data_IF_357347257064
#
_entry.id   IF_357347257064
#
_cell.length_a   1.000
_cell.length_b   1.000
_cell.length_c   1.000
_cell.angle_alpha   90.00
_cell.angle_beta   90.00
_cell.angle_gamma   90.00
#
_symmetry.space_group_name_H-M   'P 1'
#
loop_
_entity.id
_entity.type
_entity.pdbx_description
1 polymer ?
#
# COMPACT_ATOMS: atom_id res chain seq x y z
N UNK A 1 -84.29 48.93 19.96
CA UNK A 1 -83.03 49.33 19.72
C UNK A 1 -82.89 48.37 21.07
N UNK A 2 -82.33 47.54 21.65
CA UNK A 2 -82.36 46.61 22.20
C UNK A 2 -81.18 45.92 22.48
N UNK A 3 -79.75 46.06 23.40
CA UNK A 3 -78.92 45.42 24.09
C UNK A 3 -79.00 44.16 24.36
N UNK A 4 -78.64 43.21 23.81
CA UNK A 4 -79.01 41.79 24.73
C UNK A 4 -77.27 41.76 25.20
N UNK A 5 -77.01 41.59 26.46
CA UNK A 5 -75.87 41.37 26.60
C UNK A 5 -75.47 39.88 26.96
N UNK A 6 -74.94 38.98 26.62
CA UNK A 6 -74.23 37.95 26.84
C UNK A 6 -73.18 37.47 27.80
N UNK A 7 -73.81 37.14 29.16
CA UNK A 7 -72.30 36.69 29.59
C UNK A 7 -71.90 35.24 29.74
N UNK A 8 -70.52 35.05 29.50
CA UNK A 8 -69.50 33.78 29.13
C UNK A 8 -68.71 33.49 30.49
N UNK A 9 -69.37 32.36 31.43
CA UNK A 9 -68.64 31.89 32.33
C UNK A 9 -67.70 30.96 31.61
N UNK A 10 -66.35 31.79 31.96
CA UNK A 10 -65.59 30.61 31.71
C UNK A 10 -64.96 30.01 32.81
N UNK A 11 -65.24 28.68 32.62
CA UNK A 11 -64.84 27.41 33.28
C UNK A 11 -63.28 27.10 33.52
N UNK A 12 -62.23 27.00 34.26
CA UNK A 12 -61.04 27.26 34.16
C UNK A 12 -60.80 25.82 34.60
N UNK A 13 -60.14 24.85 33.22
CA UNK A 13 -59.60 23.88 33.89
C UNK A 13 -58.52 23.71 34.11
N UNK A 14 -57.73 23.86 34.96
CA UNK A 14 -56.33 23.28 35.62
C UNK A 14 -55.76 22.42 35.04
N UNK A 15 -54.99 21.93 34.11
CA UNK A 15 -54.45 20.84 33.72
C UNK A 15 -53.03 20.77 34.29
N UNK A 16 -52.73 20.30 34.74
CA UNK A 16 -51.61 19.89 35.81
C UNK A 16 -50.89 19.26 34.86
N UNK A 17 -49.64 19.67 34.08
CA UNK A 17 -48.52 18.76 33.78
C UNK A 17 -47.62 18.49 34.74
N UNK A 18 -47.66 16.72 34.90
CA UNK A 18 -46.74 16.21 35.12
C UNK A 18 -45.74 16.17 34.94
N UNK A 19 -44.40 16.62 35.36
CA UNK A 19 -43.03 16.16 34.91
C UNK A 19 -42.93 14.65 34.83
N UNK A 20 -42.76 14.33 33.72
CA UNK A 20 -42.37 12.72 33.57
C UNK A 20 -41.03 12.73 33.22
N UNK A 21 -39.76 12.92 33.24
CA UNK A 21 -39.05 12.71 33.27
C UNK A 21 -38.06 11.37 33.13
N UNK A 22 -38.96 10.93 31.80
CA UNK A 22 -38.17 9.71 30.91
C UNK A 22 -36.77 9.67 31.17
N UNK A 23 -35.92 9.45 31.83
CA UNK A 23 -34.52 9.44 31.96
C UNK A 23 -34.22 8.42 30.78
N UNK A 24 -34.11 8.90 29.05
CA UNK A 24 -33.41 8.12 28.15
C UNK A 24 -32.39 7.79 28.61
N UNK A 25 -31.45 6.41 28.81
CA UNK A 25 -29.74 6.44 28.68
C UNK A 25 -29.71 6.77 27.39
N UNK A 26 -28.91 8.12 27.18
CA UNK A 26 -28.04 7.85 25.82
C UNK A 26 -27.24 6.88 25.75
N UNK A 27 -27.45 5.91 24.90
CA UNK A 27 -26.58 4.90 24.36
C UNK A 27 -25.16 5.54 23.89
N UNK A 28 -24.28 6.20 24.87
CA UNK A 28 -23.31 5.98 24.72
C UNK A 28 -22.42 4.92 24.13
N UNK A 29 -22.65 4.86 22.52
CA UNK A 29 -21.58 3.59 21.53
C UNK A 29 -20.27 4.04 21.87
N UNK A 30 -19.91 3.22 22.70
CA UNK A 30 -18.94 3.45 23.34
C UNK A 30 -17.90 2.67 22.02
N UNK A 31 -17.36 3.35 21.19
CA UNK A 31 -17.04 2.50 20.22
C UNK A 31 -15.53 2.28 20.64
N UNK A 32 -15.48 1.18 20.86
CA UNK A 32 -14.48 0.37 21.13
C UNK A 32 -13.45 0.39 20.04
N UNK A 33 -12.45 1.04 19.40
CA UNK A 33 -11.64 0.88 18.42
C UNK A 33 -11.15 -0.66 18.50
N UNK A 34 -11.36 -1.19 16.98
CA UNK A 34 -11.44 -2.14 16.89
C UNK A 34 -9.45 -2.29 17.05
N UNK A 35 -9.53 -3.89 17.04
CA UNK A 35 -8.15 -4.38 17.26
C UNK A 35 -7.19 -3.79 16.04
N UNK A 36 -6.20 -2.85 16.31
CA UNK A 36 -5.33 -2.82 14.90
C UNK A 36 -5.05 -4.07 13.74
N UNK A 37 -4.91 -5.07 14.30
CA UNK A 37 -4.99 -6.14 13.28
C UNK A 37 -6.45 -6.46 12.64
N UNK A 38 -7.22 -5.79 13.42
CA UNK A 38 -8.81 -6.59 12.49
C UNK A 38 -9.13 -5.18 11.45
N UNK A 39 -8.98 -4.04 11.87
CA UNK A 39 -9.04 -2.85 11.26
C UNK A 39 -7.83 -2.99 9.57
N UNK A 40 -7.02 -3.70 9.53
CA UNK A 40 -5.55 -3.37 8.77
C UNK A 40 -6.54 -4.45 8.14
N UNK A 41 -7.00 -5.67 8.38
CA UNK A 41 -7.51 -6.96 7.64
C UNK A 41 -8.92 -6.75 6.59
N UNK A 42 -9.56 -5.81 7.49
CA UNK A 42 -10.54 -5.13 6.71
C UNK A 42 -10.48 -4.41 5.64
N UNK A 43 -9.22 -3.29 5.84
CA UNK A 43 -9.10 -2.22 4.91
C UNK A 43 -8.11 -2.99 3.49
N UNK A 44 -7.26 -4.70 4.38
CA UNK A 44 -6.63 -5.00 3.15
C UNK A 44 -7.72 -5.95 2.01
N UNK A 45 -8.82 -6.54 2.47
CA UNK A 45 -10.13 -6.89 2.08
C UNK A 45 -10.62 -6.38 1.15
N UNK A 46 -11.33 -5.25 1.44
CA UNK A 46 -12.05 -4.20 0.92
C UNK A 46 -11.15 -3.17 -0.34
N UNK A 47 -9.58 -3.13 -0.48
CA UNK A 47 -9.30 -2.18 -0.91
C UNK A 47 -7.93 -2.61 -1.58
N UNK A 48 -7.33 -3.23 -1.19
CA UNK A 48 -5.75 -3.98 -1.33
C UNK A 48 -6.00 -5.22 -2.01
N UNK A 49 -6.98 -6.24 -1.34
CA UNK A 49 -6.42 -7.79 -1.68
C UNK A 49 -7.30 -8.05 -3.45
N UNK A 50 -8.34 -7.21 -3.81
CA UNK A 50 -8.77 -7.27 -4.97
C UNK A 50 -7.70 -7.13 -6.40
N UNK A 51 -6.43 -6.36 -5.56
CA UNK A 51 -5.85 -6.14 -7.15
C UNK A 51 -4.55 -7.37 -6.62
N UNK A 52 -3.88 -6.73 -5.20
CA UNK A 52 -2.50 -7.90 -4.87
C UNK A 52 -3.03 -9.03 -4.81
N UNK A 53 -4.02 -9.34 -4.79
CA UNK A 53 -4.64 -10.96 -4.47
C UNK A 53 -4.95 -10.92 -2.86
N UNK A 54 -5.59 -12.46 -2.52
CA UNK A 54 -6.08 -12.61 -1.28
C UNK A 54 -4.97 -12.67 -0.22
N UNK A 55 -3.83 -13.18 -0.68
CA UNK A 55 -2.34 -14.12 0.05
C UNK A 55 -1.20 -12.84 -0.39
N UNK A 56 -1.82 -12.11 -0.80
CA UNK A 56 -0.70 -10.72 -0.94
C UNK A 56 0.45 -11.07 -2.14
N UNK A 57 -0.37 -12.79 -3.06
CA UNK A 57 0.21 -13.45 -4.19
C UNK A 57 0.70 -12.08 -5.25
N UNK A 58 -0.52 -11.33 -5.85
CA UNK A 58 0.29 -10.09 -6.79
C UNK A 58 -1.32 -10.61 -7.52
N UNK A 59 -0.92 -10.06 -9.10
CA UNK A 59 -2.00 -10.78 -9.83
C UNK A 59 -1.18 -9.72 -11.05
N UNK A 60 -0.76 -10.19 -12.11
CA UNK A 60 -0.31 -9.61 -13.33
C UNK A 60 -0.78 -9.00 -14.08
N UNK A 61 -2.34 -9.54 -14.41
CA UNK A 61 -3.19 -9.00 -15.48
C UNK A 61 -3.46 -7.32 -15.23
N UNK A 62 -3.57 -7.53 -13.66
CA UNK A 62 -3.39 -5.68 -12.90
C UNK A 62 -2.52 -4.77 -13.00
N UNK A 63 -1.18 -5.77 -13.38
CA UNK A 63 0.10 -5.09 -13.25
C UNK A 63 -0.08 -4.92 -11.40
N UNK A 64 -0.46 -5.90 -10.60
CA UNK A 64 -0.27 -5.42 -9.02
C UNK A 64 0.46 -6.55 -8.60
N UNK A 65 1.85 -5.95 -8.10
CA UNK A 65 3.13 -6.97 -7.49
C UNK A 65 2.71 -8.04 -6.13
N UNK A 66 2.89 -9.38 -6.15
CA UNK A 66 3.13 -9.65 -4.72
C UNK A 66 3.96 -8.83 -4.09
N UNK A 67 3.32 -8.83 -2.92
CA UNK A 67 4.14 -7.99 -1.83
C UNK A 67 4.64 -8.75 -0.37
N UNK A 68 4.15 -9.99 -0.62
CA UNK A 68 4.72 -10.90 0.60
C UNK A 68 6.62 -10.60 1.10
N UNK A 69 7.32 -10.53 0.04
CA UNK A 69 9.15 -10.20 0.12
C UNK A 69 9.29 -9.14 0.76
N UNK A 70 8.41 -8.35 0.92
CA UNK A 70 8.59 -6.54 1.14
C UNK A 70 8.86 -6.46 2.77
N UNK A 71 9.43 -5.64 3.21
CA UNK A 71 9.45 -5.55 4.46
C UNK A 71 8.23 -4.58 5.36
N UNK A 72 7.83 -4.05 6.45
CA UNK A 72 6.86 -2.87 6.77
C UNK A 72 7.48 -1.97 6.68
N UNK A 73 8.73 -1.09 6.93
CA UNK A 73 9.35 -0.10 6.71
C UNK A 73 8.97 -0.13 5.00
N UNK A 74 9.72 -0.57 4.20
CA UNK A 74 9.26 -0.32 2.78
C UNK A 74 7.87 -0.46 2.43
N UNK A 75 7.11 -0.90 2.62
CA UNK A 75 5.37 -1.03 2.59
C UNK A 75 5.21 0.51 3.07
N UNK A 76 5.41 0.99 4.38
CA UNK A 76 4.89 2.20 4.30
C UNK A 76 5.72 2.96 4.38
N UNK A 77 7.16 2.94 3.68
CA UNK A 77 7.04 4.20 2.78
C UNK A 77 6.64 4.15 1.46
N UNK A 78 6.55 3.23 0.58
CA UNK A 78 6.06 3.71 -0.71
C UNK A 78 4.53 3.52 -0.36
N UNK A 79 3.68 3.16 0.60
CA UNK A 79 2.03 3.30 0.62
C UNK A 79 2.03 5.77 1.20
N UNK A 80 3.56 5.72 1.82
CA UNK A 80 3.41 7.34 1.75
C UNK A 80 3.63 8.01 1.00
N UNK A 81 4.81 7.73 -0.24
CA UNK A 81 4.79 7.87 -1.27
C UNK A 81 3.66 7.99 -2.25
N UNK A 82 2.52 7.03 -2.30
CA UNK A 82 1.41 7.21 -3.04
C UNK A 82 0.79 7.97 -2.39
N UNK A 83 0.38 7.94 -1.07
CA UNK A 83 -0.44 9.28 -0.60
C UNK A 83 -0.21 10.58 -1.13
N UNK A 84 1.40 10.82 -0.81
CA UNK A 84 2.08 12.28 -0.98
C UNK A 84 2.12 12.52 -2.20
N UNK A 85 1.86 11.80 -3.36
CA UNK A 85 2.04 11.95 -5.05
C UNK A 85 3.70 12.35 -4.85
N UNK A 86 4.57 12.03 -4.51
CA UNK A 86 5.61 10.84 -4.30
C UNK A 86 6.26 10.08 -4.88
N UNK A 87 5.24 9.03 -5.53
CA UNK A 87 5.32 8.15 -6.54
C UNK A 87 3.70 7.74 -7.53
N UNK A 88 3.50 7.69 -8.22
CA UNK A 88 2.74 7.71 -9.13
C UNK A 88 1.28 8.61 -9.46
N UNK A 89 1.95 10.36 -9.57
CA UNK A 89 2.22 10.90 -9.53
C UNK A 89 2.17 11.48 -11.07
N UNK A 90 3.15 10.78 -12.36
CA UNK A 90 3.07 10.84 -13.76
C UNK A 90 1.96 9.82 -14.10
N UNK A 91 0.90 9.91 -15.17
CA UNK A 91 -0.08 9.81 -15.79
C UNK A 91 0.31 8.09 -16.76
N UNK A 92 2.02 8.50 -17.05
CA UNK A 92 2.38 7.69 -18.05
C UNK A 92 3.11 6.38 -17.54
N UNK A 93 3.28 6.54 -15.74
CA UNK A 93 3.41 5.22 -14.84
C UNK A 93 2.11 4.70 -14.65
N UNK A 94 1.45 3.92 -15.41
CA UNK A 94 -0.14 3.53 -15.15
C UNK A 94 0.04 2.41 -13.89
N UNK A 95 0.56 2.00 -13.77
CA UNK A 95 0.44 1.13 -12.94
C UNK A 95 0.55 1.67 -11.01
N UNK A 96 1.50 2.79 -11.44
CA UNK A 96 1.82 3.65 -9.86
C UNK A 96 0.28 4.46 -9.99
N UNK A 97 0.08 5.09 -11.12
CA UNK A 97 -0.69 6.44 -11.01
C UNK A 97 -2.31 5.39 -10.41
N UNK A 98 -2.36 4.16 -11.00
CA UNK A 98 -3.98 3.40 -10.59
C UNK A 98 -3.33 3.30 -8.62
N UNK A 99 -2.83 2.90 -8.29
CA UNK A 99 -2.11 2.52 -6.78
C UNK A 99 -2.08 3.82 -6.13
N UNK A 100 -1.95 5.22 -6.58
CA UNK A 100 -2.15 6.45 -6.10
C UNK A 100 -3.40 6.52 -5.79
N UNK A 101 -4.04 6.58 -6.94
CA UNK A 101 -5.88 6.50 -6.76
C UNK A 101 -6.37 5.45 -6.05
N UNK A 102 -5.94 4.08 -5.74
CA UNK A 102 -6.62 3.46 -4.76
C UNK A 102 -5.91 3.81 -3.56
N UNK A 103 -5.36 4.18 -3.03
CA UNK A 103 -4.55 4.42 -1.88
C UNK A 103 -5.05 6.17 -1.46
N UNK A 104 -6.05 6.91 -2.35
CA UNK A 104 -5.83 8.82 -2.14
C UNK A 104 -6.39 8.58 -0.88
N UNK A 105 -7.59 7.78 -0.20
CA UNK A 105 -8.17 7.80 0.75
C UNK A 105 -7.74 7.04 2.33
N UNK A 106 -6.60 6.54 1.71
CA UNK A 106 -5.93 6.09 3.04
C UNK A 106 -5.50 6.94 3.72
N UNK A 107 -5.94 6.70 5.42
CA UNK A 107 -5.79 7.83 6.39
C UNK A 107 -4.00 7.28 6.51
N UNK A 108 -3.03 8.42 6.74
CA UNK A 108 -1.95 8.68 7.03
C UNK A 108 -1.60 7.42 8.30
N UNK A 109 -2.52 7.62 9.78
CA UNK A 109 -2.67 6.67 10.96
C UNK A 109 -2.27 5.50 10.49
N UNK A 110 -3.37 4.93 9.36
CA UNK A 110 -3.38 3.42 8.85
C UNK A 110 -2.26 3.15 8.41
N UNK A 111 -1.35 3.71 7.77
CA UNK A 111 -0.11 2.99 6.97
C UNK A 111 0.81 2.03 7.75
N UNK A 112 0.94 2.44 9.06
CA UNK A 112 2.02 1.71 9.84
C UNK A 112 1.48 0.39 10.28
N UNK A 113 0.05 0.52 10.24
CA UNK A 113 -0.40 -0.84 11.11
C UNK A 113 -0.37 -2.14 9.55
N UNK A 114 -0.98 -1.10 8.75
CA UNK A 114 -1.20 -1.52 7.73
C UNK A 114 0.02 -2.73 6.77
N UNK A 115 1.16 -1.94 6.68
CA UNK A 115 2.23 -2.13 6.53
C UNK A 115 2.52 -3.57 7.30
N UNK A 116 2.57 -3.18 8.57
CA UNK A 116 3.01 -4.12 9.62
C UNK A 116 2.23 -5.67 8.91
N UNK A 117 0.70 -5.72 8.86
CA UNK A 117 -0.47 -6.63 8.73
C UNK A 117 0.09 -7.02 7.45
N UNK A 118 0.57 -6.37 6.07
CA UNK A 118 1.32 -6.83 4.92
C UNK A 118 2.62 -7.76 4.67
N UNK A 119 3.32 -7.42 6.04
CA UNK A 119 4.50 -8.15 6.11
C UNK A 119 4.73 -9.09 7.42
N UNK A 120 3.11 -9.31 7.66
CA UNK A 120 3.35 -10.76 8.23
C UNK A 120 3.85 -12.21 7.56
N UNK A 121 4.23 -12.98 8.27
CA UNK A 121 4.75 -14.32 8.07
C UNK A 121 3.83 -15.20 7.23
N UNK A 122 3.63 -14.91 5.92
CA UNK A 122 2.88 -15.93 4.98
C UNK A 122 4.22 -16.51 4.48
N UNK A 123 3.73 -17.25 3.48
CA UNK A 123 5.49 -18.03 2.57
C UNK A 123 5.12 -17.39 1.68
N UNK A 124 6.48 -16.55 1.66
CA UNK A 124 6.59 -15.99 -0.01
C UNK A 124 6.19 -16.85 -1.13
N UNK A 125 5.46 -15.92 -1.98
CA UNK A 125 4.67 -16.60 -3.08
C UNK A 125 6.06 -16.61 -3.88
N UNK A 126 6.22 -17.52 -4.57
CA UNK A 126 7.24 -18.11 -5.45
C UNK A 126 6.39 -17.64 -7.13
N UNK A 127 6.71 -16.46 -7.79
CA UNK A 127 5.74 -16.26 -8.57
C UNK A 127 6.78 -16.90 -9.92
N UNK A 128 5.38 -17.27 -11.00
CA UNK A 128 6.26 -17.83 -12.10
C UNK A 128 7.02 -16.79 -12.68
N UNK A 129 8.01 -17.79 -13.44
CA UNK A 129 9.23 -17.11 -14.39
C UNK A 129 8.61 -16.64 -15.77
N UNK A 130 8.47 -15.27 -15.96
CA UNK A 130 7.98 -15.04 -17.73
C UNK A 130 8.64 -14.65 -18.29
N UNK A 131 9.93 -13.85 -17.86
CA UNK A 131 11.04 -13.51 -18.57
C UNK A 131 12.04 -14.91 -18.94
N UNK A 132 13.12 -14.48 -20.48
CA UNK A 132 13.82 -15.33 -20.51
C UNK A 132 15.52 -14.72 -19.88
N UNK A 133 16.17 -15.03 -19.58
CA UNK A 133 17.22 -14.66 -19.05
C UNK A 133 18.82 -15.64 -18.97
N UNK A 134 19.82 -14.69 -19.33
CA UNK A 134 21.03 -16.05 -18.84
C UNK A 134 21.66 -15.79 -16.97
N UNK A 135 20.99 -16.48 -16.16
CA UNK A 135 21.01 -16.00 -14.95
C UNK A 135 23.13 -16.32 -14.88
N UNK A 136 23.17 -16.93 -15.29
CA UNK A 136 24.85 -17.25 -15.51
C UNK A 136 25.71 -15.50 -15.23
N UNK A 137 25.23 -15.24 -16.77
CA UNK A 137 25.38 -13.83 -16.68
C UNK A 137 24.76 -12.77 -16.07
N UNK A 138 23.85 -12.56 -15.07
CA UNK A 138 22.90 -12.06 -14.23
C UNK A 138 23.73 -12.04 -13.26
N UNK A 139 24.33 -13.12 -12.43
CA UNK A 139 24.99 -13.14 -11.88
C UNK A 139 26.17 -11.87 -11.31
N UNK A 140 26.75 -11.58 -12.48
CA UNK A 140 27.81 -11.26 -12.62
C UNK A 140 27.87 -9.50 -12.45
N UNK A 141 26.57 -9.17 -12.88
CA UNK A 141 26.06 -8.22 -13.04
C UNK A 141 25.43 -7.47 -11.73
N UNK A 142 24.61 -8.46 -11.35
CA UNK A 142 23.72 -8.31 -9.81
C UNK A 142 25.37 -7.94 -8.81
N UNK A 143 26.01 -9.23 -8.85
CA UNK A 143 27.15 -8.81 -7.40
C UNK A 143 27.85 -7.74 -7.87
N UNK A 144 28.63 -6.93 -9.02
CA UNK A 144 28.86 -6.06 -9.17
C UNK A 144 28.20 -4.54 -8.87
N UNK A 145 27.23 -4.65 -9.80
CA UNK A 145 25.99 -3.71 -9.11
C UNK A 145 24.92 -3.10 -8.48
N UNK A 146 24.69 -4.06 -8.29
CA UNK A 146 23.51 -4.49 -7.28
C UNK A 146 23.15 -4.93 -5.47
N UNK A 147 24.35 -5.56 -5.56
CA UNK A 147 24.70 -6.68 -4.44
C UNK A 147 24.68 -5.09 -3.24
N UNK A 148 25.65 -4.40 -3.35
CA UNK A 148 26.06 -3.86 -2.28
C UNK A 148 24.71 -2.81 -1.65
N UNK A 149 23.33 -2.77 -2.40
CA UNK A 149 22.47 -2.33 -1.85
C UNK A 149 21.02 -3.78 -1.65
N UNK A 150 21.35 -4.24 -2.38
CA UNK A 150 20.06 -5.15 -2.02
C UNK A 150 20.90 -6.58 -1.32
N UNK A 151 21.43 -6.80 -1.13
CA UNK A 151 22.52 -8.06 -0.34
C UNK A 151 22.63 -8.94 -1.52
N UNK A 152 24.18 -9.87 -1.15
CA UNK A 152 24.39 -10.80 -2.03
C UNK A 152 23.17 -11.63 -2.30
N UNK A 153 22.01 -12.07 -1.44
CA UNK A 153 21.28 -12.65 -1.21
C UNK A 153 19.72 -11.99 -1.68
N UNK A 154 19.93 -11.20 -2.09
CA UNK A 154 18.88 -9.74 -2.49
C UNK A 154 17.61 -10.12 -1.31
N UNK A 155 17.99 -9.75 -0.65
CA UNK A 155 17.30 -9.92 0.80
C UNK A 155 16.63 -8.51 1.06
N UNK A 156 17.57 -7.42 0.59
CA UNK A 156 17.38 -6.21 1.11
C UNK A 156 18.34 -5.66 1.68
N UNK A 157 18.52 -4.09 2.20
CA UNK A 157 19.27 -3.49 3.31
C UNK A 157 18.59 -2.71 3.80
N UNK A 158 17.73 -2.59 4.77
CA UNK A 158 16.94 -1.40 5.49
C UNK A 158 17.33 -0.62 6.17
N UNK A 159 18.84 -0.31 6.34
CA UNK A 159 19.70 0.71 6.26
C UNK A 159 19.84 1.88 5.21
N UNK A 160 19.82 1.19 4.11
CA UNK A 160 19.78 1.84 2.61
C UNK A 160 18.88 1.74 2.14
N UNK A 161 17.54 1.09 2.97
CA UNK A 161 16.12 1.61 2.43
C UNK A 161 16.20 0.57 0.98
N UNK A 162 16.87 -0.07 0.87
CA UNK A 162 16.31 -1.22 -0.26
C UNK A 162 15.77 -2.35 -0.02
N UNK A 163 14.96 -2.48 -0.77
CA UNK A 163 14.15 -3.61 -0.42
C UNK A 163 14.56 -4.89 -1.19
N UNK A 164 13.67 -6.23 -0.59
CA UNK A 164 13.90 -7.33 -0.99
C UNK A 164 13.72 -7.42 -2.40
N UNK A 165 14.59 -7.74 -3.06
CA UNK A 165 14.45 -8.55 -4.69
C UNK A 165 13.60 -9.77 -4.86
N UNK A 166 14.22 -10.79 -3.62
CA UNK A 166 14.29 -12.04 -3.68
C UNK A 166 12.51 -12.58 -3.59
N UNK A 167 12.06 -13.20 -4.16
CA UNK A 167 10.35 -13.69 -4.71
C UNK A 167 9.81 -12.87 -4.83
N UNK A 168 10.43 -11.65 -5.80
CA UNK A 168 9.41 -10.34 -6.01
C UNK A 168 8.81 -11.05 -8.29
N UNK A 169 8.31 -10.75 -8.08
CA UNK A 169 7.71 -11.06 -9.65
C UNK A 169 8.45 -10.36 -10.38
N UNK A 170 9.35 -11.32 -11.90
CA UNK A 170 10.46 -10.67 -12.47
C UNK A 170 9.62 -10.01 -13.26
N UNK A 171 8.55 -10.03 -14.07
CA UNK A 171 7.98 -8.64 -14.87
C UNK A 171 7.27 -7.39 -14.04
N UNK A 172 7.67 -7.45 -12.83
CA UNK A 172 7.52 -6.77 -11.97
C UNK A 172 9.05 -5.96 -11.59
N UNK A 173 9.73 -6.68 -11.47
CA UNK A 173 11.02 -6.26 -10.82
C UNK A 173 11.78 -5.35 -12.35
N UNK A 174 11.39 -5.95 -14.30
CA UNK A 174 11.74 -5.39 -14.83
C UNK A 174 11.00 -3.83 -15.09
N UNK A 175 9.42 -3.71 -14.74
CA UNK A 175 8.92 -2.96 -14.96
C UNK A 175 9.16 -1.47 -13.46
N UNK A 176 9.60 -1.75 -12.64
CA UNK A 176 10.22 -1.32 -11.62
C UNK A 176 11.50 -0.67 -11.96
N UNK A 177 12.45 -1.71 -12.68
CA UNK A 177 13.59 -0.92 -12.84
C UNK A 177 13.64 0.13 -13.93
N UNK A 178 12.66 -0.20 -15.40
CA UNK A 178 12.23 1.01 -16.61
C UNK A 178 12.14 2.01 -15.59
N UNK A 179 10.85 2.05 -15.17
CA UNK A 179 10.13 2.96 -14.04
C UNK A 179 11.54 4.19 -13.32
N UNK A 180 12.55 3.55 -13.16
CA UNK A 180 13.55 4.67 -12.53
C UNK A 180 14.33 4.70 -13.64
N UNK A 181 14.96 4.06 -14.81
CA UNK A 181 15.44 4.56 -16.27
C UNK A 181 14.54 5.75 -16.85
N UNK A 182 13.55 5.50 -17.13
CA UNK A 182 12.51 6.40 -17.31
C UNK A 182 12.55 7.69 -16.80
N UNK A 183 12.77 7.86 -15.49
CA UNK A 183 12.53 9.23 -14.88
C UNK A 183 10.67 8.80 -14.39
N UNK A 184 10.44 7.88 -14.63
CA UNK A 184 8.81 7.85 -14.14
C UNK A 184 9.20 7.40 -12.53
N UNK A 185 10.18 6.74 -11.60
CA UNK A 185 10.16 6.96 -10.29
C UNK A 185 11.75 7.44 -10.05
N UNK A 186 11.80 7.75 -8.56
CA UNK A 186 13.05 8.45 -8.23
C UNK A 186 13.28 9.87 -8.39
N UNK A 187 13.03 10.79 -9.07
CA UNK A 187 12.77 11.96 -9.38
C UNK A 187 12.12 13.05 -8.82
N UNK A 188 11.04 12.37 -7.42
CA UNK A 188 10.88 13.90 -6.30
C UNK A 188 12.17 13.46 -5.69
N UNK A 189 11.74 15.11 -4.63
CA UNK A 189 13.01 15.34 -3.81
C UNK A 189 12.89 15.05 -2.66
N UNK A 190 11.44 14.49 -2.20
CA UNK A 190 10.94 13.66 -1.01
C UNK A 190 11.35 11.79 -1.41
N UNK A 191 11.77 11.61 -2.42
CA UNK A 191 12.02 9.79 -2.93
C UNK A 191 13.79 9.64 -2.73
N UNK A 192 14.43 10.05 -1.64
CA UNK A 192 15.74 10.10 -1.66
C UNK A 192 16.64 8.48 -1.73
N UNK A 193 15.90 7.40 -1.40
CA UNK A 193 16.35 6.23 -2.19
C UNK A 193 15.54 5.69 -3.20
N UNK A 194 14.36 6.22 -3.62
CA UNK A 194 14.42 5.55 -5.59
C UNK A 194 15.40 6.77 -6.06
N UNK A 195 15.47 7.93 -5.35
CA UNK A 195 17.14 9.00 -6.39
C UNK A 195 18.10 8.17 -6.46
N UNK A 196 18.45 7.55 -5.45
CA UNK A 196 19.85 6.68 -5.58
C UNK A 196 20.01 5.53 -6.68
N UNK A 197 18.68 4.66 -6.90
CA UNK A 197 18.21 3.64 -7.85
C UNK A 197 17.92 4.51 -9.25
N UNK A 198 17.56 5.56 -9.67
CA UNK A 198 17.20 6.31 -10.78
C UNK A 198 19.01 6.52 -11.28
N UNK A 199 19.72 7.25 -10.17
CA UNK A 199 21.14 7.11 -10.93
C UNK A 199 21.78 6.20 -10.67
N UNK A 200 21.40 4.72 -10.46
CA UNK A 200 21.99 3.95 -10.78
C UNK A 200 21.75 2.73 -12.04
N UNK A 201 20.47 2.99 -12.37
CA UNK A 201 20.03 2.61 -13.32
C UNK A 201 20.38 2.64 -14.62
N UNK A 202 20.91 3.40 -15.74
CA UNK A 202 21.40 3.53 -16.51
C UNK A 202 22.83 2.64 -16.44
N UNK A 203 23.32 2.34 -15.70
CA UNK A 203 24.44 1.28 -15.58
C UNK A 203 24.57 -0.35 -16.04
N UNK A 204 23.35 -0.19 -16.35
CA UNK A 204 22.78 -1.90 -17.16
C UNK A 204 23.58 -1.48 -18.54
N UNK A 205 23.74 -2.24 -19.47
CA UNK A 205 23.76 -1.56 -20.96
C UNK A 205 22.88 -1.74 -21.82
N UNK A 206 22.02 -2.81 -21.21
CA UNK A 206 20.87 -2.64 -22.01
C UNK A 206 19.35 -3.40 -21.35
N UNK A 207 18.62 -3.93 -21.87
CA UNK A 207 17.18 -4.78 -21.41
C UNK A 207 17.11 -6.05 -21.32
N UNK A 208 18.32 -6.98 -22.46
CA UNK A 208 18.53 -8.29 -22.09
C UNK A 208 19.78 -8.51 -20.89
N UNK A 209 20.18 -7.62 -20.92
CA UNK A 209 21.02 -7.91 -19.30
C UNK A 209 20.38 -7.18 -17.74
N UNK A 210 19.21 -6.67 -18.26
CA UNK A 210 18.55 -6.39 -17.35
C UNK A 210 17.30 -8.08 -16.65
N UNK A 211 16.99 -8.41 -18.24
CA UNK A 211 16.52 -9.59 -17.99
C UNK A 211 17.07 -10.73 -17.57
N UNK A 212 18.42 -10.93 -17.60
CA UNK A 212 19.78 -11.59 -17.05
C UNK A 212 20.19 -11.01 -15.42
N UNK A 213 19.81 -10.44 -14.93
CA UNK A 213 20.29 -10.06 -13.79
C UNK A 213 18.41 -10.49 -12.61
N UNK A 214 17.70 -10.22 -13.43
CA UNK A 214 16.26 -10.61 -13.10
C UNK A 214 16.26 -12.45 -13.01
N UNK A 215 16.58 -12.73 -14.44
CA UNK A 215 16.66 -14.32 -14.31
C UNK A 215 17.96 -14.89 -12.85
N UNK A 216 18.77 -14.28 -12.60
CA UNK A 216 19.52 -14.56 -11.72
C UNK A 216 18.68 -14.04 -10.22
N UNK A 217 18.45 -13.07 -10.10
CA UNK A 217 17.55 -12.90 -8.65
C UNK A 217 16.14 -13.98 -8.40
N UNK A 218 15.87 -14.53 -9.78
CA UNK A 218 14.87 -15.56 -9.38
C UNK A 218 15.39 -17.03 -9.26
N UNK A 219 17.02 -17.40 -9.36
CA UNK A 219 17.45 -18.18 -8.39
C UNK A 219 17.91 -18.29 -6.85
N UNK A 220 17.80 -17.24 -6.62
CA UNK A 220 18.33 -16.71 -4.96
C UNK A 220 16.64 -17.51 -4.22
N UNK A 221 17.69 -17.93 -2.91
CA UNK A 221 16.20 -18.10 -2.14
C UNK A 221 15.49 -17.19 -1.49
N UNK A 222 13.79 -16.68 -1.63
CA UNK A 222 12.81 -15.96 -1.08
C UNK A 222 13.45 -16.03 0.43
N UNK A 223 13.22 -14.55 1.20
CA UNK A 223 13.40 -14.73 2.60
C UNK A 223 12.00 -15.52 3.01
N UNK A 224 13.07 -16.37 4.47
CA UNK A 224 12.03 -17.28 4.94
C UNK A 224 11.94 -16.40 5.99
N UNK A 225 10.28 -17.29 6.28
CA UNK A 225 9.85 -16.38 7.90
C UNK A 225 10.28 -17.05 8.92
#
# INVERSE_FOLDING_TARGET
MLRLALLLTLLGCVISCGDSSTDVPDPAVTMTAAPAGAASSQIWRQQCGVCHGATWEGNRALAAPALTQLSSDYLARQLTHFVNGVRGADPKDQAGHRMALSVALLAPSDIPALAAFISTDLPPARPEATLQGEATRGEDYYTHLCSACHGGNAMGNPILGAPSLAGASDWYLKSAYLGFLDGLRGQHADDVYGAQMARLAPALPDEDDLDDVIAHIATLPPKRS
#
